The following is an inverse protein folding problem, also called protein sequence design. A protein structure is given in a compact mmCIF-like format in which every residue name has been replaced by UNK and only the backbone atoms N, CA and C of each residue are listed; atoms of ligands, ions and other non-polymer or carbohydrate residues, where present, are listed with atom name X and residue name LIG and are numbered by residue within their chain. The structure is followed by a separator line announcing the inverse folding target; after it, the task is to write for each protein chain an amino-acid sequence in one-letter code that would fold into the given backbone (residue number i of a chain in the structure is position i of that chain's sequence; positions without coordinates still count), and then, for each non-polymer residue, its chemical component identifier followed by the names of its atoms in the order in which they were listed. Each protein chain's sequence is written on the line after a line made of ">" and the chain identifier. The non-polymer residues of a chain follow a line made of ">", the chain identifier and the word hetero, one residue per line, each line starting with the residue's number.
data_IF_194942809404
#
_entry.id   IF_194942809404
#
_cell.length_a   1.000
_cell.length_b   1.000
_cell.length_c   1.000
_cell.angle_alpha   90.00
_cell.angle_beta   90.00
_cell.angle_gamma   90.00
#
_symmetry.space_group_name_H-M   'P 1'
#
loop_
_entity.id
_entity.type
_entity.pdbx_description
1 polymer ?
#
# COMPACT_ATOMS: atom_id res chain seq x y z
N UNK A 1 -6.58 19.00 -6.87
CA UNK A 1 -6.17 17.89 -6.62
C UNK A 1 -6.01 16.75 -7.24
N UNK A 2 -6.19 16.63 -8.62
CA UNK A 2 -6.47 15.73 -9.43
C UNK A 2 -4.79 14.65 -9.25
N UNK A 3 -3.89 15.41 -8.96
CA UNK A 3 -2.41 14.62 -9.13
C UNK A 3 -1.83 13.92 -7.88
N UNK A 4 -2.94 13.71 -6.84
CA UNK A 4 -2.33 12.48 -5.78
C UNK A 4 -2.87 11.19 -5.96
N UNK A 5 -3.91 11.12 -6.49
CA UNK A 5 -4.40 9.58 -7.14
C UNK A 5 -3.39 8.58 -7.61
N UNK A 6 -2.85 9.10 -8.98
CA UNK A 6 -1.51 8.24 -9.76
C UNK A 6 -0.62 7.81 -8.46
N UNK A 7 -0.46 8.61 -7.29
CA UNK A 7 0.55 8.59 -6.36
C UNK A 7 0.20 7.24 -5.76
N UNK A 8 -0.72 7.94 -5.02
CA UNK A 8 -1.30 6.26 -3.82
C UNK A 8 -1.26 4.89 -5.18
N UNK A 9 -2.04 5.16 -6.04
CA UNK A 9 -2.43 3.77 -6.82
C UNK A 9 -0.60 2.99 -7.00
N UNK A 10 0.37 4.19 -7.24
CA UNK A 10 2.10 3.31 -7.40
C UNK A 10 2.34 3.04 -5.86
N UNK A 11 1.76 3.61 -5.03
CA UNK A 11 2.68 3.34 -3.51
C UNK A 11 1.80 2.10 -3.08
N UNK A 12 0.66 2.19 -3.61
CA UNK A 12 -0.67 1.24 -3.02
C UNK A 12 -0.02 -0.49 -3.90
N UNK A 13 0.39 -0.16 -5.23
CA UNK A 13 0.65 -1.39 -6.07
C UNK A 13 2.50 -2.06 -5.39
N UNK A 14 3.18 -0.94 -4.63
CA UNK A 14 4.42 -1.10 -4.46
C UNK A 14 4.31 -1.85 -2.88
N UNK A 15 3.32 -1.67 -2.11
CA UNK A 15 2.93 -2.13 -1.10
C UNK A 15 2.69 -4.16 -1.59
N UNK A 16 1.62 -4.28 -2.21
CA UNK A 16 1.64 -5.35 -2.99
C UNK A 16 3.13 -6.03 -3.48
N UNK A 17 3.67 -5.56 -4.05
CA UNK A 17 4.93 -6.27 -4.72
C UNK A 17 5.65 -6.50 -3.46
N UNK A 18 5.70 -5.81 -2.54
CA UNK A 18 6.50 -5.96 -0.85
C UNK A 18 6.09 -7.06 -0.37
N UNK A 19 4.78 -7.31 0.15
CA UNK A 19 4.38 -8.28 0.90
C UNK A 19 3.93 -9.67 -0.27
N UNK A 20 4.33 -9.65 -1.07
CA UNK A 20 4.66 -10.91 -1.79
C UNK A 20 6.02 -11.29 -2.09
N UNK A 21 6.68 -10.34 -2.23
CA UNK A 21 7.94 -10.98 -1.40
C UNK A 21 8.26 -11.29 -0.86
N UNK A 22 7.61 -10.58 0.59
CA UNK A 22 7.65 -11.02 1.83
C UNK A 22 7.41 -12.40 2.24
N UNK A 23 5.96 -12.74 1.69
CA UNK A 23 5.49 -13.38 1.57
C UNK A 23 6.20 -14.82 1.16
N UNK A 24 7.23 -14.72 0.34
CA UNK A 24 7.71 -15.89 -0.41
C UNK A 24 9.40 -15.57 0.13
N UNK A 25 9.76 -14.58 0.77
CA UNK A 25 11.23 -14.53 0.98
C UNK A 25 11.52 -14.90 2.60
N UNK A 26 12.07 -15.82 2.90
CA UNK A 26 12.58 -16.25 4.33
C UNK A 26 13.51 -15.75 5.22
N UNK A 27 14.09 -15.10 4.02
CA UNK A 27 15.55 -14.03 4.40
C UNK A 27 14.73 -12.63 4.71
N UNK A 28 13.82 -11.91 4.07
CA UNK A 28 13.22 -10.59 4.48
C UNK A 28 12.73 -10.68 5.96
N UNK A 29 11.70 -11.91 6.09
CA UNK A 29 10.97 -11.99 7.49
C UNK A 29 12.07 -12.06 8.24
N UNK A 30 13.37 -12.98 8.40
CA UNK A 30 14.41 -12.87 9.26
C UNK A 30 14.67 -11.50 9.58
N UNK A 31 14.71 -11.04 8.15
CA UNK A 31 14.83 -9.06 8.54
C UNK A 31 14.26 -8.51 9.59
N UNK A 32 12.86 -8.56 8.93
CA UNK A 32 11.96 -8.05 9.87
C UNK A 32 11.51 -8.32 10.94
N UNK A 33 11.65 -9.37 11.17
CA UNK A 33 11.82 -10.20 12.88
C UNK A 33 12.91 -10.18 13.58
N UNK A 34 13.46 -9.45 12.79
CA UNK A 34 15.37 -9.52 14.16
C UNK A 34 15.36 -8.17 14.26
N UNK A 35 14.57 -6.85 13.12
CA UNK A 35 14.80 -6.17 13.27
C UNK A 35 13.60 -5.00 13.72
N UNK A 36 13.38 -4.09 14.69
CA UNK A 36 12.80 -2.94 15.13
C UNK A 36 12.74 -1.85 14.00
N UNK A 37 13.76 -1.45 13.19
CA UNK A 37 13.32 -0.64 11.91
C UNK A 37 12.69 -1.44 10.62
N UNK A 38 12.80 -2.44 10.50
CA UNK A 38 12.29 -3.36 9.56
C UNK A 38 10.85 -3.68 9.68
N UNK A 39 10.65 -3.76 10.96
CA UNK A 39 9.81 -4.02 11.64
C UNK A 39 8.30 -2.70 11.68
N UNK A 40 8.95 -1.69 11.76
CA UNK A 40 8.26 -0.31 11.25
C UNK A 40 7.72 -0.37 9.96
N UNK A 41 8.99 -0.76 8.81
CA UNK A 41 8.97 -0.62 7.66
C UNK A 41 7.93 -1.31 7.30
N UNK A 42 7.98 -2.73 7.92
CA UNK A 42 6.42 -3.89 7.00
C UNK A 42 5.00 -3.26 8.22
N UNK A 43 5.21 -2.34 8.80
CA UNK A 43 3.83 -1.78 9.37
C UNK A 43 3.31 -0.23 8.46
N UNK A 44 4.16 0.36 8.08
CA UNK A 44 4.16 1.27 7.15
C UNK A 44 3.37 0.68 5.72
N UNK A 45 4.10 -0.35 5.44
CA UNK A 45 3.34 -1.25 4.28
C UNK A 45 2.18 -1.76 4.12
N UNK A 46 1.82 -2.22 5.39
CA UNK A 46 0.15 -2.36 5.80
C UNK A 46 -0.40 -1.64 5.91
N UNK A 47 -0.10 -0.21 6.18
CA UNK A 47 -0.46 1.10 6.28
C UNK A 47 -1.10 1.60 4.86
N UNK A 48 -0.01 1.21 4.33
CA UNK A 48 -0.26 1.45 2.71
C UNK A 48 -0.92 0.60 1.73
N UNK A 49 -1.34 -0.69 2.27
CA UNK A 49 -1.56 -1.80 1.54
C UNK A 49 -3.51 -1.37 1.88
N UNK A 50 -3.62 -1.14 3.04
CA UNK A 50 -5.18 -1.31 3.43
C UNK A 50 -5.68 0.49 3.42
N UNK A 51 -4.87 1.19 3.78
CA UNK A 51 -5.15 2.71 3.54
C UNK A 51 -5.44 2.98 1.73
N UNK A 52 -4.05 2.21 1.49
CA UNK A 52 -4.32 3.01 -0.14
C UNK A 52 -5.59 1.94 -0.93
N UNK A 53 -5.45 0.42 -0.50
CA UNK A 53 -6.96 0.41 -0.98
C UNK A 53 -8.29 1.09 -1.01
N UNK A 54 -8.51 1.12 0.49
CA UNK A 54 -9.35 1.99 0.98
C UNK A 54 -9.90 3.03 0.29
N UNK A 55 -8.55 4.19 0.17
CA UNK A 55 -8.77 5.20 -0.05
C UNK A 55 -9.24 5.66 -2.06
N UNK A 56 -8.21 4.38 -2.59
CA UNK A 56 -8.76 3.96 -4.15
C UNK A 56 -10.14 3.56 -4.38
N UNK A 57 -10.75 2.59 -3.65
CA UNK A 57 -12.07 2.50 -3.76
C UNK A 57 -13.02 3.75 -3.40
N UNK A 58 -12.95 4.24 -2.30
CA UNK A 58 -13.66 5.59 -2.05
C UNK A 58 -13.92 6.19 -3.24
N UNK A 59 -12.26 6.65 -3.59
CA UNK A 59 -12.37 7.66 -4.66
C UNK A 59 -13.04 7.15 -6.33
N UNK A 60 -12.78 5.73 -6.40
CA UNK A 60 -13.80 4.85 -7.47
C UNK A 60 -15.18 5.07 -7.06
N UNK A 61 -15.73 4.80 -5.45
CA UNK A 61 -16.99 5.04 -5.51
C UNK A 61 -17.78 6.57 -5.65
N UNK A 62 -16.55 7.62 -5.41
CA UNK A 62 -17.10 9.07 -6.04
C UNK A 62 -17.27 9.53 -6.82
N UNK A 63 -16.11 8.98 -8.00
CA UNK A 63 -16.20 9.26 -9.02
C UNK A 63 -17.33 8.43 -10.08
N UNK A 64 -17.90 7.52 -9.59
CA UNK A 64 -18.88 6.58 -10.12
C UNK A 64 -20.17 7.38 -9.94
N UNK A 65 -20.54 8.27 -8.46
CA UNK A 65 -21.58 8.60 -8.21
C UNK A 65 -21.71 10.36 -8.62
N UNK A 66 -20.21 10.91 -8.61
CA UNK A 66 -20.27 12.44 -9.24
C UNK A 66 -19.13 12.27 -10.34
N UNK A 67 -19.65 11.58 -11.62
CA UNK A 67 -19.14 11.68 -12.73
C UNK A 67 -18.45 12.93 -12.94
N UNK A 68 -19.02 14.53 -13.25
CA UNK A 68 -18.78 15.58 -13.27
C UNK A 68 -17.76 16.79 -12.50
N UNK A 69 -16.47 15.85 -12.07
CA UNK A 69 -15.35 16.49 -11.24
C UNK A 69 -14.21 16.44 -11.83
#
# INVERSE_FOLDING_TARGET
>A
MKKIWPTITVLWLASIAYFLIYANSPALRATVNGSGAWSIVHGIMDLVLFGGALALILHLIDRIRHPRG
#
